data_IF_635097016940
#
_entry.id   IF_635097016940
#
_cell.length_a   1.000
_cell.length_b   1.000
_cell.length_c   1.000
_cell.angle_alpha   90.00
_cell.angle_beta   90.00
_cell.angle_gamma   90.00
#
_symmetry.space_group_name_H-M   'P 1'
#
loop_
_entity.id
_entity.type
_entity.pdbx_description
1 polymer ?
#
# COMPACT_ATOMS: atom_id res chain seq x y z
N UNK A 1 79.65 -18.65 49.41
CA UNK A 1 79.24 -17.41 48.14
C UNK A 1 78.42 -17.94 47.02
N UNK A 2 77.97 -17.52 46.10
CA UNK A 2 77.39 -17.47 44.74
C UNK A 2 75.81 -18.89 44.58
N UNK A 3 75.21 -18.00 44.24
CA UNK A 3 74.12 -18.54 44.18
C UNK A 3 73.92 -19.80 42.16
N UNK A 4 72.74 -20.31 42.53
CA UNK A 4 72.29 -21.23 41.28
C UNK A 4 71.09 -20.24 40.95
N UNK A 5 71.35 -20.50 39.45
CA UNK A 5 70.53 -19.99 38.30
C UNK A 5 69.94 -21.13 37.06
N UNK A 6 69.47 -21.73 36.87
CA UNK A 6 68.87 -22.55 36.12
C UNK A 6 67.56 -22.18 34.98
N UNK A 7 67.85 -22.09 33.97
CA UNK A 7 67.28 -21.61 33.02
C UNK A 7 66.10 -22.12 32.18
N UNK A 8 65.10 -22.17 32.53
CA UNK A 8 63.62 -22.85 31.70
C UNK A 8 63.52 -22.15 30.81
N UNK A 9 63.37 -23.07 29.83
CA UNK A 9 62.43 -22.58 28.14
C UNK A 9 60.92 -21.71 28.16
N UNK A 10 60.87 -20.65 27.35
CA UNK A 10 60.14 -20.13 27.69
C UNK A 10 59.58 -20.53 26.13
N UNK A 11 58.13 -20.81 26.03
CA UNK A 11 57.24 -21.51 24.97
C UNK A 11 55.99 -20.43 24.42
N UNK A 12 56.14 -19.79 23.09
CA UNK A 12 55.99 -18.69 22.20
C UNK A 12 54.23 -19.26 22.42
N UNK A 13 53.18 -18.59 22.63
CA UNK A 13 51.72 -18.97 22.20
C UNK A 13 51.39 -17.47 21.21
N UNK A 14 51.07 -17.70 20.30
CA UNK A 14 51.07 -16.58 19.32
C UNK A 14 49.14 -16.97 19.60
N UNK A 15 48.50 -15.56 20.38
CA UNK A 15 47.17 -15.55 20.29
C UNK A 15 46.38 -14.93 19.01
N UNK A 16 46.46 -15.49 17.88
CA UNK A 16 45.28 -14.81 17.24
C UNK A 16 44.43 -14.41 17.42
N UNK A 17 44.21 -12.85 17.81
CA UNK A 17 42.42 -12.09 18.17
C UNK A 17 41.64 -11.81 16.55
N UNK A 18 41.19 -12.75 16.71
CA UNK A 18 39.57 -12.65 15.51
C UNK A 18 39.05 -11.28 16.66
N UNK A 19 38.94 -10.09 15.25
CA UNK A 19 38.66 -9.00 15.64
C UNK A 19 37.02 -9.79 14.53
N UNK A 20 36.15 -9.77 15.72
CA UNK A 20 34.80 -9.79 15.14
C UNK A 20 34.27 -8.54 14.52
N UNK A 21 34.46 -8.05 13.60
CA UNK A 21 33.27 -6.41 13.30
C UNK A 21 31.56 -6.86 13.16
N UNK A 22 31.80 -6.06 14.37
CA UNK A 22 30.46 -5.75 14.61
C UNK A 22 29.50 -4.90 13.44
N UNK A 23 29.13 -5.71 12.79
CA UNK A 23 28.74 -4.88 11.25
C UNK A 23 26.99 -4.44 12.09
N UNK A 24 27.36 -3.34 12.61
CA UNK A 24 25.69 -2.72 12.68
C UNK A 24 24.73 -2.36 11.80
N UNK A 25 24.03 -3.21 11.28
CA UNK A 25 23.12 -3.41 10.49
C UNK A 25 22.53 -1.99 10.44
N UNK A 26 22.19 -0.88 10.22
CA UNK A 26 21.45 0.35 9.86
C UNK A 26 20.04 -0.36 10.42
N UNK A 27 19.11 -0.86 11.04
CA UNK A 27 17.68 -0.63 10.50
C UNK A 27 17.29 0.19 10.48
N UNK A 28 16.82 0.65 9.00
CA UNK A 28 16.26 1.17 7.88
C UNK A 28 15.04 1.61 7.84
N UNK A 29 15.04 2.91 8.34
CA UNK A 29 14.17 3.60 9.48
C UNK A 29 12.26 3.27 8.38
N UNK A 30 11.16 2.36 9.61
CA UNK A 30 9.90 2.48 8.68
C UNK A 30 9.90 4.06 7.77
N UNK A 31 9.11 3.79 6.44
CA UNK A 31 8.52 4.74 5.91
C UNK A 31 7.18 5.25 6.58
N UNK A 32 7.41 6.76 6.18
CA UNK A 32 6.36 7.24 7.29
C UNK A 32 5.29 8.15 6.27
N UNK A 33 4.05 7.99 6.88
CA UNK A 33 3.14 9.14 6.34
C UNK A 33 2.63 9.97 6.81
N UNK A 34 2.18 11.57 6.07
CA UNK A 34 1.71 12.73 6.74
C UNK A 34 0.35 12.68 7.91
N UNK A 35 -0.06 10.97 7.68
CA UNK A 35 -1.76 10.79 8.58
C UNK A 35 -0.83 9.74 9.84
N UNK A 36 0.31 9.49 9.86
CA UNK A 36 0.72 8.66 11.20
C UNK A 36 0.48 9.35 12.41
N UNK A 37 0.14 10.98 12.96
CA UNK A 37 -0.06 11.78 13.58
C UNK A 37 -1.20 11.11 14.07
N UNK A 38 -1.44 10.00 15.55
CA UNK A 38 -2.47 9.71 16.08
C UNK A 38 -3.44 11.35 15.68
N UNK A 39 -5.09 10.36 15.94
CA UNK A 39 -5.99 11.49 15.74
C UNK A 39 -6.63 11.37 17.34
N UNK A 40 -6.59 12.80 18.01
CA UNK A 40 -7.19 12.76 19.45
C UNK A 40 -9.47 12.78 19.08
N UNK A 41 -9.50 11.87 18.95
CA UNK A 41 -11.04 11.57 18.80
C UNK A 41 -11.70 12.84 20.20
N UNK A 42 -12.66 13.61 19.31
CA UNK A 42 -13.47 14.42 20.15
C UNK A 42 -14.67 14.65 20.08
N UNK A 43 -15.49 13.97 19.42
CA UNK A 43 -16.57 13.60 19.09
C UNK A 43 -16.53 11.43 18.40
N UNK A 44 -17.90 11.34 19.48
CA UNK A 44 -18.13 9.50 18.97
C UNK A 44 -19.54 9.57 18.93
N UNK A 45 -20.21 10.56 17.84
CA UNK A 45 -21.36 10.19 17.35
C UNK A 45 -21.86 8.46 16.87
N UNK A 46 -22.62 8.31 17.12
CA UNK A 46 -22.80 6.94 16.88
C UNK A 46 -23.19 6.53 15.44
N UNK A 47 -22.11 5.53 14.54
CA UNK A 47 -22.14 5.12 13.50
C UNK A 47 -22.08 3.69 13.53
N UNK A 48 -23.39 3.29 12.43
CA UNK A 48 -23.77 1.88 11.76
C UNK A 48 -22.91 2.11 10.87
N UNK A 49 -22.12 0.43 11.42
CA UNK A 49 -21.27 0.05 9.69
C UNK A 49 -22.08 -0.51 9.12
N UNK A 50 -22.41 -0.19 7.40
CA UNK A 50 -22.83 -0.70 6.64
C UNK A 50 -22.13 -2.07 5.90
N UNK A 51 -22.59 -3.19 5.62
CA UNK A 51 -22.01 -4.03 4.89
C UNK A 51 -21.16 -3.55 4.06
N UNK A 52 -19.94 -4.51 3.77
CA UNK A 52 -19.05 -4.30 2.63
C UNK A 52 -19.63 -4.88 1.09
N UNK A 53 -19.75 -3.95 0.51
CA UNK A 53 -20.11 -4.77 -0.86
C UNK A 53 -19.27 -5.74 -1.31
N UNK A 54 -19.53 -6.68 -2.38
CA UNK A 54 -18.55 -7.79 -3.00
C UNK A 54 -17.81 -7.02 -4.36
N UNK A 55 -16.38 -6.69 -4.00
CA UNK A 55 -15.43 -5.96 -5.09
C UNK A 55 -15.11 -7.07 -6.40
N UNK A 56 -14.90 -6.99 -7.32
CA UNK A 56 -14.59 -7.85 -8.41
C UNK A 56 -13.13 -8.25 -7.73
N UNK A 57 -12.39 -9.47 -8.50
CA UNK A 57 -11.23 -9.76 -8.77
C UNK A 57 -10.83 -9.36 -9.74
N UNK A 58 -10.80 -9.36 -10.57
CA UNK A 58 -10.95 -8.61 -12.36
C UNK A 58 -11.63 -7.70 -12.69
N UNK A 59 -11.11 -6.74 -12.95
CA UNK A 59 -11.95 -5.57 -13.52
C UNK A 59 -11.85 -5.32 -14.94
N UNK A 60 -12.84 -5.07 -15.18
CA UNK A 60 -13.28 -5.52 -16.55
C UNK A 60 -13.94 -4.07 -17.00
N UNK A 61 -12.85 -3.27 -17.80
CA UNK A 61 -13.54 -1.90 -18.12
C UNK A 61 -12.66 -1.77 -19.44
N UNK A 62 -13.23 -1.07 -20.17
CA UNK A 62 -12.30 -0.54 -21.61
C UNK A 62 -12.56 0.87 -21.86
N UNK A 63 -11.38 2.00 -22.54
CA UNK A 63 -12.07 3.23 -22.78
C UNK A 63 -12.72 3.35 -23.62
N UNK A 64 -13.31 4.93 -23.37
CA UNK A 64 -14.60 5.65 -23.29
C UNK A 64 -14.14 6.37 -24.50
N UNK A 65 -13.17 6.78 -25.20
CA UNK A 65 -12.99 7.51 -26.34
C UNK A 65 -13.46 6.67 -27.46
N UNK A 66 -13.80 8.07 -28.71
CA UNK A 66 -13.88 7.51 -30.05
C UNK A 66 -12.89 7.86 -31.08
N UNK A 67 -11.56 8.67 -30.65
CA UNK A 67 -10.51 9.32 -31.39
C UNK A 67 -9.30 8.82 -30.66
N UNK A 68 -8.28 8.03 -31.58
CA UNK A 68 -7.03 7.84 -30.96
C UNK A 68 -6.07 9.21 -29.82
N UNK A 69 -6.61 10.07 -30.09
CA UNK A 69 -6.29 11.36 -29.01
C UNK A 69 -6.57 11.21 -27.71
N UNK A 70 -7.83 10.66 -27.42
CA UNK A 70 -8.36 10.07 -26.01
C UNK A 70 -9.21 11.36 -25.58
N UNK A 71 -9.57 12.04 -26.51
CA UNK A 71 -10.18 13.19 -26.56
C UNK A 71 -11.56 13.85 -26.46
N UNK A 72 -12.24 12.37 -27.32
CA UNK A 72 -14.02 12.79 -27.86
C UNK A 72 -14.44 11.63 -27.14
N UNK A 73 -15.46 11.78 -25.40
CA UNK A 73 -15.67 10.90 -25.25
C UNK A 73 -17.36 10.04 -26.59
N UNK A 74 -17.00 8.64 -26.43
CA UNK A 74 -18.34 7.95 -26.70
C UNK A 74 -19.33 7.90 -25.58
N UNK A 75 -20.61 8.91 -26.06
CA UNK A 75 -21.46 8.21 -24.99
C UNK A 75 -22.23 6.87 -24.67
N UNK A 76 -21.86 6.06 -25.27
CA UNK A 76 -22.02 4.26 -25.35
C UNK A 76 -20.78 3.58 -24.39
N UNK A 77 -19.72 4.00 -25.11
CA UNK A 77 -18.98 3.47 -24.07
C UNK A 77 -18.70 4.30 -22.80
N UNK A 78 -18.80 5.22 -22.80
CA UNK A 78 -19.02 6.12 -21.76
C UNK A 78 -19.64 4.95 -20.64
N UNK A 79 -21.44 4.95 -20.87
CA UNK A 79 -22.05 4.36 -20.35
C UNK A 79 -21.63 2.83 -19.57
N UNK A 80 -21.36 1.93 -20.56
CA UNK A 80 -20.54 0.60 -20.29
C UNK A 80 -19.25 0.60 -19.53
N UNK A 81 -18.47 1.96 -19.64
CA UNK A 81 -17.44 2.11 -18.35
C UNK A 81 -17.70 2.49 -16.78
N UNK A 82 -19.30 3.42 -17.21
CA UNK A 82 -19.65 3.62 -15.62
C UNK A 82 -20.19 2.37 -14.80
N UNK A 83 -21.09 1.70 -15.82
CA UNK A 83 -21.27 0.52 -15.25
C UNK A 83 -20.57 -0.19 -14.64
N UNK A 84 -19.35 -0.55 -15.16
CA UNK A 84 -18.40 -1.85 -14.96
C UNK A 84 -17.59 -1.19 -14.00
N UNK A 85 -17.29 0.17 -13.71
CA UNK A 85 -16.62 0.95 -12.47
C UNK A 85 -17.90 1.30 -11.26
N UNK A 86 -18.69 1.61 -11.30
CA UNK A 86 -19.38 1.91 -10.74
C UNK A 86 -19.45 1.43 -9.26
N UNK A 87 -18.96 0.35 -8.62
CA UNK A 87 -19.22 -0.30 -7.57
C UNK A 87 -17.62 0.05 -6.85
N UNK A 88 -16.87 -0.39 -7.95
CA UNK A 88 -15.70 0.03 -7.52
C UNK A 88 -15.58 1.77 -6.88
N UNK A 89 -16.38 2.90 -7.51
CA UNK A 89 -16.56 4.33 -7.56
C UNK A 89 -17.04 4.22 -5.92
N UNK A 90 -17.98 3.56 -5.92
CA UNK A 90 -19.02 3.90 -4.90
C UNK A 90 -18.00 3.34 -3.38
N UNK A 91 -17.73 2.03 -3.30
CA UNK A 91 -16.87 1.65 -2.48
C UNK A 91 -15.86 2.41 -2.13
N UNK A 92 -14.99 3.57 -2.97
CA UNK A 92 -13.72 4.44 -3.09
C UNK A 92 -14.74 4.93 -1.96
N UNK A 93 -15.54 6.26 -2.27
CA UNK A 93 -16.33 7.38 -1.92
C UNK A 93 -16.87 6.45 -0.42
N UNK A 94 -17.37 5.62 -0.43
CA UNK A 94 -17.54 5.24 1.42
C UNK A 94 -16.55 4.82 2.28
N UNK A 95 -15.55 4.29 1.80
CA UNK A 95 -14.60 4.46 2.58
C UNK A 95 -13.49 5.16 3.33
N UNK A 96 -13.32 6.50 1.77
CA UNK A 96 -13.02 7.53 1.90
C UNK A 96 -13.56 8.25 2.91
N UNK A 97 -14.72 8.64 2.83
CA UNK A 97 -16.00 9.12 3.91
C UNK A 97 -15.26 8.94 5.27
N UNK A 98 -15.73 7.74 5.73
CA UNK A 98 -15.32 6.99 7.10
C UNK A 98 -13.64 7.12 7.15
N UNK A 99 -13.12 7.33 6.55
CA UNK A 99 -11.46 7.57 7.34
C UNK A 99 -11.09 9.42 6.72
N UNK A 100 -12.23 9.91 6.57
CA UNK A 100 -11.83 11.38 6.60
C UNK A 100 -13.14 12.14 7.97
N UNK A 101 -14.35 11.39 8.02
CA UNK A 101 -14.77 11.44 9.16
C UNK A 101 -14.20 11.46 10.47
N UNK A 102 -13.38 10.06 10.46
CA UNK A 102 -12.18 9.77 11.79
C UNK A 102 -11.00 10.84 11.36
N UNK A 103 -10.64 11.55 10.70
CA UNK A 103 -9.45 12.31 10.45
C UNK A 103 -10.12 13.84 10.89
N UNK A 104 -11.08 14.14 11.43
CA UNK A 104 -12.04 14.89 11.61
C UNK A 104 -12.39 15.12 12.78
N UNK A 105 -11.66 14.11 14.04
CA UNK A 105 -12.18 14.22 15.07
C UNK A 105 -13.42 13.40 15.52
N UNK A 106 -13.88 12.72 14.95
CA UNK A 106 -15.26 11.95 14.64
C UNK A 106 -15.31 10.42 14.70
N UNK A 107 -15.36 10.00 15.70
CA UNK A 107 -15.52 8.78 15.57
C UNK A 107 -14.63 7.34 15.25
N UNK A 108 -14.30 6.91 16.25
CA UNK A 108 -13.49 5.47 16.43
C UNK A 108 -13.80 4.55 15.51
N UNK A 109 -15.48 4.58 15.88
CA UNK A 109 -16.37 3.32 15.07
C UNK A 109 -16.36 3.71 13.81
N UNK A 110 -15.93 4.54 12.92
CA UNK A 110 -15.94 4.88 11.52
C UNK A 110 -14.45 4.41 10.69
N UNK A 111 -13.38 4.68 11.74
CA UNK A 111 -12.28 3.82 11.47
C UNK A 111 -12.20 2.57 11.48
N UNK A 112 -12.48 1.54 12.62
CA UNK A 112 -12.92 0.28 12.54
C UNK A 112 -13.80 -0.22 11.35
N UNK A 113 -14.80 0.66 11.00
CA UNK A 113 -15.47 0.34 9.89
C UNK A 113 -14.78 0.21 8.62
N UNK A 114 -13.82 1.29 8.16
CA UNK A 114 -13.42 1.40 7.61
C UNK A 114 -12.67 0.36 6.81
N UNK A 115 -11.69 0.13 8.22
CA UNK A 115 -10.50 -0.95 8.09
C UNK A 115 -11.73 -2.77 7.73
N UNK A 116 -12.83 -2.56 8.36
CA UNK A 116 -13.46 -3.67 8.05
C UNK A 116 -13.93 -3.89 6.86
N UNK A 117 -14.10 -2.86 6.03
CA UNK A 117 -14.42 -3.09 4.21
C UNK A 117 -13.52 -3.14 4.06
N UNK A 118 -12.09 -2.55 4.48
CA UNK A 118 -10.87 -2.88 3.23
C UNK A 118 -10.43 -4.44 3.74
N UNK A 119 -10.35 -4.83 4.88
CA UNK A 119 -9.96 -6.43 5.06
C UNK A 119 -10.80 -6.95 4.19
N UNK A 120 -11.90 -6.95 4.10
CA UNK A 120 -13.19 -7.93 3.29
C UNK A 120 -12.50 -7.69 1.91
N UNK A 121 -12.03 -6.52 1.43
CA UNK A 121 -11.56 -6.67 0.21
C UNK A 121 -10.38 -7.54 -0.22
N UNK A 122 -9.38 -7.32 1.01
CA UNK A 122 -8.20 -7.79 1.35
C UNK A 122 -8.65 -9.45 1.30
N UNK A 123 -9.38 -9.75 2.01
CA UNK A 123 -9.82 -11.69 2.11
C UNK A 123 -10.53 -12.25 0.83
N UNK A 124 -11.54 -11.27 -0.11
CA UNK A 124 -11.78 -11.69 -1.25
C UNK A 124 -11.09 -11.71 -2.07
N UNK A 125 -9.84 -11.37 -2.29
CA UNK A 125 -8.96 -11.00 -2.96
C UNK A 125 -9.29 -10.40 -4.08
N UNK A 126 -10.22 -8.72 -3.70
CA UNK A 126 -10.25 -7.77 -4.97
C UNK A 126 -9.23 -7.05 -5.36
N UNK A 127 -9.75 -6.94 -6.87
CA UNK A 127 -8.58 -6.32 -7.68
C UNK A 127 -6.76 -7.19 -7.84
N UNK A 128 -7.04 -8.52 -7.10
CA UNK A 128 -5.59 -8.92 -7.23
C UNK A 128 -5.76 -10.17 -8.43
N UNK A 129 -6.72 -9.80 -9.71
CA UNK A 129 -6.83 -11.07 -10.92
C UNK A 129 -6.03 -10.23 -11.79
N UNK A 130 -6.10 -11.57 -12.91
CA UNK A 130 -5.69 -10.21 -13.95
C UNK A 130 -6.70 -9.23 -14.95
N UNK A 131 -5.80 -8.17 -15.19
CA UNK A 131 -6.69 -7.19 -15.90
C UNK A 131 -6.22 -7.11 -17.58
N UNK A 132 -7.63 -7.49 -18.18
CA UNK A 132 -7.59 -7.80 -19.67
C UNK A 132 -7.35 -5.94 -20.82
N UNK A 133 -7.73 -5.56 -20.19
CA UNK A 133 -7.46 -3.75 -20.80
C UNK A 133 -6.62 -3.08 -19.98
N UNK A 134 -5.86 -1.72 -20.71
CA UNK A 134 -5.04 -0.90 -20.44
C UNK A 134 -6.00 -0.23 -19.49
N UNK A 135 -6.75 0.20 -19.84
CA UNK A 135 -8.32 0.70 -18.95
C UNK A 135 -8.41 0.00 -17.90
N UNK A 136 -7.96 -1.18 -17.40
CA UNK A 136 -8.63 -1.77 -16.26
C UNK A 136 -7.95 -1.77 -15.19
N UNK A 137 -5.96 -1.46 -15.56
CA UNK A 137 -5.32 -1.21 -15.27
C UNK A 137 -5.27 -0.04 -14.41
N UNK A 138 -5.82 0.97 -15.31
CA UNK A 138 -5.33 2.36 -14.69
C UNK A 138 -6.71 2.41 -13.45
N UNK A 139 -7.90 2.04 -13.72
CA UNK A 139 -8.92 1.85 -13.05
C UNK A 139 -8.01 1.03 -11.52
N UNK A 140 -7.32 0.10 -12.15
CA UNK A 140 -7.03 -0.66 -10.42
C UNK A 140 -6.00 0.25 -10.07
N UNK A 141 -5.41 1.22 -10.85
CA UNK A 141 -3.97 2.03 -9.39
C UNK A 141 -5.22 2.72 -9.34
N UNK A 142 -6.05 3.73 -9.44
CA UNK A 142 -6.61 4.46 -8.63
C UNK A 142 -8.03 3.87 -7.83
N UNK A 143 -8.06 2.80 -7.84
CA UNK A 143 -8.82 2.63 -6.79
C UNK A 143 -7.66 1.56 -5.11
N UNK A 144 -6.48 0.96 -6.14
CA UNK A 144 -5.63 0.84 -5.34
C UNK A 144 -4.94 2.52 -4.65
N UNK A 145 -4.64 3.76 -5.19
CA UNK A 145 -4.64 4.37 -4.47
C UNK A 145 -5.28 5.23 -3.53
N UNK A 146 -6.57 5.12 -3.80
CA UNK A 146 -7.63 5.39 -2.72
C UNK A 146 -7.92 4.59 -1.64
N UNK A 147 -7.43 3.46 -1.53
CA UNK A 147 -7.93 2.49 -0.59
C UNK A 147 -6.00 2.34 0.32
N UNK A 148 -5.00 2.80 -0.41
CA UNK A 148 -3.79 3.01 0.27
C UNK A 148 -4.05 4.36 1.06
N UNK A 149 -4.28 5.29 0.45
CA UNK A 149 -4.43 6.49 1.08
C UNK A 149 -5.76 6.50 2.44
N UNK A 150 -6.37 6.11 1.74
CA UNK A 150 -7.29 5.40 3.71
C UNK A 150 -7.05 4.85 4.69
N UNK A 151 -6.72 3.59 4.49
CA UNK A 151 -5.54 2.87 4.75
C UNK A 151 -4.56 3.71 5.70
N UNK A 152 -4.24 4.91 5.38
CA UNK A 152 -3.07 5.15 5.80
C UNK A 152 -3.89 6.62 6.70
N UNK A 153 -4.71 7.17 6.71
CA UNK A 153 -5.63 7.59 7.18
C UNK A 153 -6.24 7.59 8.68
N UNK A 154 -6.26 5.71 8.82
CA UNK A 154 -6.76 5.15 9.64
C UNK A 154 -5.59 4.52 10.42
N UNK A 155 -4.52 4.07 9.74
CA UNK A 155 -3.91 3.26 10.29
C UNK A 155 -3.05 3.15 11.52
N UNK A 156 -3.40 4.32 12.36
CA UNK A 156 -3.42 4.72 13.73
C UNK A 156 -3.63 4.44 15.00
N UNK A 157 -5.27 4.25 14.61
CA UNK A 157 -5.60 3.50 15.41
C UNK A 157 -6.11 2.55 16.35
N UNK A 158 -5.64 2.57 17.08
CA UNK A 158 -5.58 1.17 17.84
C UNK A 158 -6.55 0.29 18.29
N UNK A 159 -7.86 0.79 17.80
CA UNK A 159 -8.64 -0.66 18.10
C UNK A 159 -9.05 -1.21 16.59
N UNK A 160 -8.23 -1.09 15.58
CA UNK A 160 -8.07 -1.82 14.53
C UNK A 160 -6.77 -3.40 15.04
N UNK A 161 -7.27 -4.47 14.76
CA UNK A 161 -6.67 -5.32 14.88
C UNK A 161 -5.78 -5.30 14.40
N UNK A 162 -4.77 -5.89 14.96
CA UNK A 162 -3.19 -5.89 14.10
C UNK A 162 -3.01 -6.90 13.04
N UNK A 163 -3.42 -8.09 13.21
CA UNK A 163 -3.67 -9.21 11.82
C UNK A 163 -4.50 -8.19 10.98
N UNK A 164 -5.79 -7.76 11.13
CA UNK A 164 -6.67 -6.82 10.54
C UNK A 164 -5.87 -6.11 9.60
N UNK A 165 -4.93 -5.09 10.11
CA UNK A 165 -4.04 -4.28 9.67
C UNK A 165 -2.90 -4.90 8.76
N UNK A 166 -2.34 -6.24 8.83
CA UNK A 166 -1.61 -6.96 8.77
C UNK A 166 -1.66 -7.46 7.24
N UNK A 167 -3.19 -7.59 6.97
CA UNK A 167 -3.93 -8.44 5.84
C UNK A 167 -4.13 -7.17 4.86
N UNK A 168 -4.67 -6.10 5.22
CA UNK A 168 -4.83 -4.97 4.19
C UNK A 168 -3.89 -4.68 3.82
N UNK A 169 -2.73 -4.22 4.93
CA UNK A 169 -1.50 -3.63 3.92
C UNK A 169 -0.54 -5.06 3.12
N UNK A 170 -0.97 -6.14 3.79
CA UNK A 170 -0.22 -6.89 2.40
C UNK A 170 -1.16 -6.93 1.41
N UNK A 171 -2.16 -7.01 1.06
CA UNK A 171 -3.12 -7.58 -0.05
C UNK A 171 -2.72 -5.62 -0.94
N UNK A 172 -2.70 -4.53 -0.26
CA UNK A 172 -2.42 -3.22 -0.58
C UNK A 172 -1.12 -3.50 -1.61
N UNK A 173 0.04 -4.00 -0.84
CA UNK A 173 1.19 -4.27 -1.16
C UNK A 173 1.34 -5.03 -2.79
N UNK A 174 0.48 -6.45 -2.57
CA UNK A 174 0.30 -7.32 -3.67
C UNK A 174 -0.29 -6.70 -4.78
N UNK A 175 -1.45 -5.37 -4.98
CA UNK A 175 -2.15 -5.24 -6.27
C UNK A 175 -0.97 -4.12 -6.40
N UNK A 176 0.03 -3.30 -5.38
CA UNK A 176 0.37 -2.31 -6.06
C UNK A 176 1.77 -2.94 -6.98
N UNK A 177 2.20 -4.24 -6.26
CA UNK A 177 3.58 -5.31 -7.58
C UNK A 177 3.07 -5.75 -8.77
N UNK A 178 1.55 -5.86 -8.88
CA UNK A 178 1.01 -6.18 -9.95
C UNK A 178 0.94 -4.82 -11.00
N UNK A 179 0.42 -3.52 -10.29
CA UNK A 179 0.27 -2.33 -11.25
C UNK A 179 1.52 -1.88 -11.72
N UNK A 180 2.79 -1.69 -10.26
CA UNK A 180 3.94 -1.49 -11.17
C UNK A 180 4.59 -2.26 -12.04
N UNK A 181 4.67 -3.74 -12.32
CA UNK A 181 4.82 -4.71 -13.13
C UNK A 181 4.40 -4.73 -15.04
N UNK A 182 2.79 -3.62 -15.02
CA UNK A 182 2.56 -3.36 -16.24
C UNK A 182 2.91 -2.27 -16.38
N UNK A 183 3.65 -1.37 -16.13
CA UNK A 183 4.16 0.07 -16.65
C UNK A 183 5.96 -0.37 -16.31
N UNK A 184 6.43 -0.67 -15.99
CA UNK A 184 8.21 -1.07 -16.04
C UNK A 184 8.57 -1.64 -17.16
N UNK A 185 7.11 -2.28 -18.26
CA UNK A 185 7.59 -2.27 -19.61
C UNK A 185 6.95 -1.64 -20.58
N UNK A 186 7.00 -0.19 -20.39
CA UNK A 186 6.06 0.58 -20.96
C UNK A 186 6.54 2.01 -21.13
N UNK A 187 8.22 2.64 -21.54
CA UNK A 187 8.99 3.22 -21.74
C UNK A 187 8.33 3.55 -23.06
N UNK A 188 8.30 2.93 -23.71
CA UNK A 188 7.82 3.51 -25.35
C UNK A 188 6.17 3.65 -25.43
N UNK A 189 5.46 3.27 -25.08
CA UNK A 189 4.00 3.26 -24.80
C UNK A 189 3.59 5.19 -24.09
N UNK A 190 2.71 5.33 -24.41
CA UNK A 190 2.23 6.60 -24.43
C UNK A 190 1.47 6.90 -22.62
N UNK A 191 1.09 5.82 -22.40
CA UNK A 191 1.00 5.44 -20.83
C UNK A 191 1.81 5.26 -20.08
N UNK A 192 2.84 4.58 -20.40
CA UNK A 192 4.13 4.76 -19.61
C UNK A 192 4.96 5.78 -19.61
N UNK A 193 4.55 7.06 -20.35
CA UNK A 193 5.14 8.57 -20.31
C UNK A 193 3.94 9.41 -20.01
N UNK A 194 2.93 9.17 -19.40
CA UNK A 194 1.90 10.16 -19.32
C UNK A 194 1.42 10.12 -17.81
N UNK A 195 0.86 11.00 -17.54
CA UNK A 195 -0.30 11.08 -16.26
C UNK A 195 -0.69 9.51 -15.67
N UNK A 196 -0.76 8.12 -16.48
CA UNK A 196 -1.04 7.20 -15.85
C UNK A 196 -0.48 6.28 -15.03
N UNK A 197 1.50 7.25 -15.62
CA UNK A 197 2.57 6.48 -14.69
C UNK A 197 2.62 7.44 -13.68
N UNK A 198 2.25 8.58 -13.53
CA UNK A 198 2.62 9.36 -12.48
C UNK A 198 1.62 8.64 -11.13
N UNK A 199 -0.09 8.82 -11.12
CA UNK A 199 -0.90 7.91 -10.97
C UNK A 199 -0.62 6.59 -10.45
N UNK A 200 0.15 5.81 -11.17
CA UNK A 200 0.31 4.64 -10.72
C UNK A 200 1.54 4.29 -9.91
N UNK A 201 2.90 5.62 -9.62
CA UNK A 201 3.81 5.90 -8.55
C UNK A 201 3.36 6.41 -7.39
N UNK A 202 2.16 7.32 -7.75
CA UNK A 202 1.32 7.73 -6.60
C UNK A 202 0.53 6.35 -5.28
N UNK A 203 -0.10 5.76 -6.34
CA UNK A 203 -0.39 4.56 -5.85
C UNK A 203 0.22 3.66 -5.15
N UNK A 204 1.59 3.40 -5.92
CA UNK A 204 2.72 2.35 -5.13
C UNK A 204 3.42 3.03 -4.66
N UNK A 205 4.14 4.46 -4.58
CA UNK A 205 4.30 5.12 -3.16
C UNK A 205 3.52 4.61 -1.91
N UNK A 206 2.11 5.19 -2.06
CA UNK A 206 1.11 5.00 -0.66
C UNK A 206 0.83 3.52 -0.35
N UNK A 207 0.72 2.83 -1.30
CA UNK A 207 0.99 0.84 -0.75
C UNK A 207 2.51 0.56 -0.03
N UNK A 208 3.16 1.14 -0.62
CA UNK A 208 4.87 0.90 -0.32
C UNK A 208 4.85 1.41 1.44
N UNK A 209 4.28 2.45 1.82
CA UNK A 209 4.45 3.50 2.97
C UNK A 209 3.55 2.26 4.04
N UNK A 210 2.06 2.17 3.00
CA UNK A 210 0.87 1.56 3.72
C UNK A 210 1.49 0.07 4.40
N UNK A 211 2.55 -0.40 3.56
CA UNK A 211 2.87 -1.83 4.29
C UNK A 211 4.74 -1.94 4.38
N UNK A 212 5.53 -0.81 4.26
CA UNK A 212 6.68 -0.67 5.31
C UNK A 212 7.56 -1.23 3.78
N UNK A 213 7.01 -1.09 2.51
CA UNK A 213 7.68 -1.34 1.51
C UNK A 213 8.63 -1.00 0.42
N UNK A 214 9.74 -0.66 0.94
CA UNK A 214 10.89 0.01 0.32
C UNK A 214 10.63 -0.11 -1.35
N UNK A 215 10.56 -1.45 -1.87
CA UNK A 215 10.79 -1.33 -3.33
C UNK A 215 9.55 -0.95 -4.02
N UNK A 216 8.73 -0.25 -3.33
CA UNK A 216 7.34 0.02 -4.03
C UNK A 216 6.86 1.60 -3.65
N UNK A 217 8.24 2.00 -2.88
CA UNK A 217 8.10 3.14 -2.51
C UNK A 217 9.22 4.02 -3.51
N UNK A 218 10.72 3.13 -4.00
CA UNK A 218 11.78 4.12 -4.48
C UNK A 218 11.12 3.39 -5.61
#
# INVERSE_FOLDING_TARGET
>A
MSRFDAILRKSAVVAMSLLLADVAQAQTADLRSPWDTPVSVQKNEPFTCPTPPNLPTSIKAADYYSDAAHSIVDPVRKKAYDEATGSLRAAMRTVNAMADRYRAGDGEASATCAAHFLDSFATSGALTGATTTNQAVYVQGWVLGSFAVTWLKIRSDTSIPSDQGSRIAGWLADVASHNITYYQQRDDKSDGRNNHRYWAGFAAMAAGIAANRKDLFD
#
